data_IF_498903991315
#
_entry.id   IF_498903991315
#
_cell.length_a   1.000
_cell.length_b   1.000
_cell.length_c   1.000
_cell.angle_alpha   90.00
_cell.angle_beta   90.00
_cell.angle_gamma   90.00
#
_symmetry.space_group_name_H-M   'P 1'
#
loop_
_entity.id
_entity.type
_entity.pdbx_description
1 polymer ?
#
# COMPACT_ATOMS: atom_id res chain seq x y z
N UNK A 1 8.56 6.49 -12.25
CA UNK A 1 7.84 7.98 -11.05
C UNK A 1 6.44 8.25 -11.81
N UNK A 2 5.00 7.79 -11.19
CA UNK A 2 3.90 8.52 -11.33
C UNK A 2 3.28 8.75 -9.83
N UNK A 3 3.60 10.63 -10.24
CA UNK A 3 3.24 11.83 -9.23
C UNK A 3 2.10 12.11 -9.57
N UNK A 4 0.97 11.94 -9.32
CA UNK A 4 -0.44 11.89 -9.40
C UNK A 4 -0.80 13.10 -8.03
N UNK A 5 -0.56 14.24 -8.30
CA UNK A 5 -1.35 15.31 -6.92
C UNK A 5 -2.27 15.77 -7.43
N UNK A 6 -3.52 14.98 -6.86
CA UNK A 6 -5.21 15.68 -6.76
C UNK A 6 -5.71 15.18 -5.25
N UNK A 7 -5.22 16.31 -5.04
CA UNK A 7 -6.48 16.50 -3.67
C UNK A 7 -7.92 16.45 -4.42
N UNK A 8 -8.99 14.93 -4.20
CA UNK A 8 -9.78 15.36 -4.52
C UNK A 8 -10.42 15.50 -3.40
N UNK A 9 -11.35 16.70 -3.18
CA UNK A 9 -12.69 17.10 -2.75
C UNK A 9 -13.85 16.51 -3.09
N UNK A 10 -13.96 15.39 -1.79
CA UNK A 10 -14.81 14.50 -1.43
C UNK A 10 -14.81 13.14 -1.23
N UNK A 11 -15.20 12.26 -0.44
CA UNK A 11 -15.07 10.60 -0.33
C UNK A 11 -13.95 9.95 -0.33
N UNK A 12 -13.84 10.38 -2.00
CA UNK A 12 -12.88 9.50 -2.85
C UNK A 12 -13.66 8.27 -3.20
N UNK A 13 -14.69 7.72 -2.33
CA UNK A 13 -15.02 6.55 -2.30
C UNK A 13 -15.33 6.34 -4.26
N UNK A 14 -14.73 4.80 -4.95
CA UNK A 14 -15.14 4.17 -6.16
C UNK A 14 -13.68 4.41 -6.95
N UNK A 15 -13.03 5.62 -6.03
CA UNK A 15 -11.51 6.05 -7.08
C UNK A 15 -11.01 4.72 -7.49
N UNK A 16 -9.97 4.65 -8.60
CA UNK A 16 -9.20 3.26 -8.89
C UNK A 16 -7.95 4.11 -9.02
N UNK A 17 -7.24 3.36 -8.66
CA UNK A 17 -5.54 3.28 -8.63
C UNK A 17 -5.09 2.41 -9.43
N UNK A 18 -4.12 2.34 -10.52
CA UNK A 18 -3.07 1.51 -10.84
C UNK A 18 -1.65 1.34 -9.90
N UNK A 19 -1.46 0.38 -8.97
CA UNK A 19 -0.02 0.32 -8.19
C UNK A 19 0.65 -1.01 -9.12
N UNK A 20 1.82 -0.16 -9.42
CA UNK A 20 3.01 -1.49 -9.62
C UNK A 20 4.37 -0.95 -9.14
N UNK A 21 4.91 -2.07 -9.16
CA UNK A 21 6.88 -1.87 -8.09
C UNK A 21 7.39 -3.15 -9.04
N UNK A 22 8.72 -3.02 -9.01
CA UNK A 22 9.44 -4.02 -9.61
C UNK A 22 9.94 -5.01 -8.22
N UNK A 23 9.83 -6.08 -8.40
CA UNK A 23 9.68 -7.37 -7.14
C UNK A 23 10.84 -8.12 -8.19
N UNK A 24 11.90 -8.60 -7.27
CA UNK A 24 13.18 -9.22 -7.69
C UNK A 24 13.03 -10.70 -7.02
N UNK A 25 13.04 -11.63 -7.61
CA UNK A 25 13.60 -12.65 -7.42
C UNK A 25 14.89 -13.00 -6.56
N UNK A 26 14.72 -14.40 -5.67
CA UNK A 26 16.26 -14.77 -4.56
C UNK A 26 17.45 -14.86 -5.99
N UNK A 27 16.95 -15.42 -7.58
CA UNK A 27 17.73 -15.47 -8.58
C UNK A 27 18.00 -14.32 -9.04
N UNK A 28 17.76 -13.23 -8.92
CA UNK A 28 18.00 -11.68 -9.80
C UNK A 28 17.35 -11.59 -10.63
N UNK A 29 16.10 -12.52 -10.79
CA UNK A 29 15.36 -12.46 -12.00
C UNK A 29 14.16 -11.02 -11.48
N UNK A 30 14.27 -9.80 -12.50
CA UNK A 30 13.20 -8.79 -11.82
C UNK A 30 11.85 -8.41 -12.72
N UNK A 31 10.34 -8.43 -12.14
CA UNK A 31 9.58 -8.74 -12.63
C UNK A 31 8.61 -7.40 -11.88
N UNK A 32 7.84 -7.21 -13.29
CA UNK A 32 6.57 -5.80 -12.28
C UNK A 32 5.55 -6.56 -12.04
N UNK A 33 4.96 -6.07 -10.99
CA UNK A 33 4.19 -6.65 -10.10
C UNK A 33 2.61 -5.60 -9.90
N UNK A 34 1.74 -5.56 -9.75
CA UNK A 34 1.09 -4.70 -10.43
C UNK A 34 -0.41 -4.88 -10.15
N UNK A 35 -1.22 -3.96 -9.09
CA UNK A 35 -2.59 -4.18 -8.74
C UNK A 35 -3.11 -3.04 -9.12
N UNK A 36 -4.90 -3.20 -9.52
CA UNK A 36 -5.45 -2.21 -9.80
C UNK A 36 -6.44 -2.52 -8.23
N UNK A 37 -6.43 -1.31 -7.76
CA UNK A 37 -7.78 -1.11 -6.44
C UNK A 37 -8.25 0.00 -6.68
N UNK A 38 -9.73 -0.03 -5.94
CA UNK A 38 -10.53 0.50 -5.91
C UNK A 38 -10.78 1.49 -3.90
N UNK A 39 -10.71 2.03 -4.15
CA UNK A 39 -11.00 2.95 -3.26
C UNK A 39 -12.52 2.66 -2.26
N UNK A 40 -12.75 1.71 -1.14
CA UNK A 40 -14.07 1.88 -0.68
C UNK A 40 -14.16 2.75 0.40
N UNK A 41 -13.40 3.16 1.05
CA UNK A 41 -13.25 4.30 2.28
C UNK A 41 -12.20 5.18 2.62
N UNK A 42 -12.45 6.25 3.25
CA UNK A 42 -11.07 6.98 3.56
C UNK A 42 -11.92 7.63 4.48
N UNK A 43 -10.77 8.04 5.70
CA UNK A 43 -11.04 8.23 6.89
C UNK A 43 -9.75 9.48 6.60
N UNK A 44 -9.80 10.67 6.49
CA UNK A 44 -8.71 11.34 6.93
C UNK A 44 -8.55 11.68 8.04
N UNK A 45 -9.46 12.28 9.58
CA UNK A 45 -9.24 12.37 10.34
C UNK A 45 -8.60 10.94 10.90
N UNK A 46 -8.45 9.48 11.09
CA UNK A 46 -7.93 8.80 11.19
C UNK A 46 -7.34 7.97 10.72
N UNK A 47 -6.48 9.00 9.54
CA UNK A 47 -5.51 9.05 8.54
C UNK A 47 -5.50 7.41 8.09
N UNK A 48 -6.76 6.74 7.75
CA UNK A 48 -7.32 5.17 7.44
C UNK A 48 -8.25 5.63 6.12
N UNK A 49 -7.41 4.68 5.44
CA UNK A 49 -8.26 3.87 4.26
C UNK A 49 -8.21 2.67 4.19
N UNK A 50 -9.42 2.40 3.04
CA UNK A 50 -9.93 0.94 2.50
C UNK A 50 -9.90 1.27 1.66
N UNK A 51 -9.64 0.19 0.78
CA UNK A 51 -9.14 -0.45 -0.77
C UNK A 51 -9.64 -2.09 -0.96
N UNK A 52 -10.24 -2.24 -1.88
CA UNK A 52 -10.05 -3.46 -2.79
C UNK A 52 -9.29 -3.45 -3.92
N UNK A 53 -8.43 -5.03 -4.12
CA UNK A 53 -8.07 -4.97 -5.65
C UNK A 53 -9.04 -5.98 -6.62
N UNK A 54 -9.25 -5.16 -7.72
CA UNK A 54 -10.09 -5.04 -8.72
C UNK A 54 -9.71 -6.33 -9.47
N UNK A 55 -8.14 -6.20 -9.68
CA UNK A 55 -7.20 -6.70 -10.75
C UNK A 55 -6.30 -6.91 -10.13
N UNK A 56 -5.01 -7.63 -11.02
CA UNK A 56 -3.81 -7.98 -9.58
C UNK A 56 -2.64 -9.30 -10.85
N UNK A 57 -1.44 -9.30 -10.97
CA UNK A 57 -0.78 -10.25 -11.44
C UNK A 57 -0.09 -11.14 -10.53
N UNK A 58 -0.51 -11.23 -9.16
CA UNK A 58 0.29 -11.37 -8.58
C UNK A 58 -0.59 -12.38 -7.32
N UNK A 59 -1.92 -12.40 -7.76
CA UNK A 59 -2.83 -13.65 -7.63
C UNK A 59 -3.64 -13.59 -6.85
N UNK A 60 -4.13 -12.22 -6.09
CA UNK A 60 -4.99 -12.13 -4.75
C UNK A 60 -6.22 -12.21 -5.30
N UNK A 61 -7.06 -13.11 -4.39
CA UNK A 61 -8.58 -12.62 -5.24
C UNK A 61 -9.64 -12.36 -3.62
N UNK A 62 -10.77 -11.43 -3.74
CA UNK A 62 -11.48 -10.92 -3.42
C UNK A 62 -10.79 -10.23 -2.25
N UNK A 63 -9.98 -9.42 -2.42
CA UNK A 63 -8.95 -8.68 -1.76
C UNK A 63 -9.20 -7.55 -1.18
N UNK A 64 -9.84 -7.63 0.20
CA UNK A 64 -9.83 -5.98 0.64
C UNK A 64 -8.83 -5.54 1.98
N UNK A 65 -8.14 -4.16 1.73
CA UNK A 65 -7.13 -4.43 2.84
C UNK A 65 -7.16 -2.71 3.34
N UNK A 66 -7.29 -2.70 4.71
CA UNK A 66 -7.06 -1.36 5.48
C UNK A 66 -6.03 -0.86 5.50
N UNK A 67 -5.62 0.25 5.35
CA UNK A 67 -3.95 1.31 5.69
C UNK A 67 -3.85 1.83 6.41
N UNK A 68 -3.97 2.00 7.69
CA UNK A 68 -3.57 2.89 8.91
C UNK A 68 -2.35 3.52 9.22
N UNK A 69 -2.07 5.03 9.66
CA UNK A 69 -1.57 5.62 10.38
C UNK A 69 -1.66 6.36 11.59
N UNK A 70 -1.22 4.99 12.72
CA UNK A 70 -1.68 5.39 13.62
C UNK A 70 0.06 6.39 14.54
N UNK A 71 -0.85 7.37 15.39
CA UNK A 71 0.44 8.25 16.15
C UNK A 71 1.12 7.17 17.58
N UNK A 72 2.41 7.32 17.41
CA UNK A 72 3.03 6.76 18.73
C UNK A 72 2.95 8.04 19.90
N UNK A 73 2.22 8.02 20.38
CA UNK A 73 1.91 9.17 21.56
C UNK A 73 3.45 10.10 22.16
N UNK A 74 4.68 8.68 22.40
CA UNK A 74 5.85 9.23 22.52
C UNK A 74 6.95 9.34 21.64
N UNK A 75 7.44 10.39 21.50
CA UNK A 75 8.76 10.74 20.81
C UNK A 75 8.23 11.33 18.77
N UNK A 76 6.88 11.74 18.69
CA UNK A 76 6.24 11.94 17.55
C UNK A 76 6.70 10.95 16.14
N UNK A 77 6.83 9.84 16.62
CA UNK A 77 6.86 8.66 15.68
C UNK A 77 5.37 8.30 15.16
N UNK A 78 5.11 7.75 13.92
CA UNK A 78 4.17 6.94 13.87
C UNK A 78 4.30 5.38 13.21
N UNK A 79 3.24 4.42 13.38
CA UNK A 79 3.02 2.99 12.83
C UNK A 79 2.21 3.45 11.66
N UNK A 80 2.91 1.91 10.84
CA UNK A 80 1.93 2.20 9.68
C UNK A 80 0.94 0.28 9.72
N UNK A 81 -0.02 0.51 10.07
CA UNK A 81 -0.82 -0.68 10.38
C UNK A 81 -1.33 -1.02 8.61
N UNK A 82 -1.59 -2.06 8.42
CA UNK A 82 -1.64 -2.61 6.80
C UNK A 82 -2.63 -4.12 7.44
N UNK A 83 -4.03 -4.52 7.35
CA UNK A 83 -4.52 -4.94 7.82
C UNK A 83 -5.18 -5.60 6.30
N UNK A 84 -6.07 -6.76 6.03
CA UNK A 84 -6.60 -7.41 4.72
C UNK A 84 -7.51 -8.64 5.37
N UNK A 85 -8.34 -9.11 4.42
CA UNK A 85 -9.32 -10.13 4.25
C UNK A 85 -9.00 -10.53 2.81
N UNK A 86 -9.30 -11.82 2.71
CA UNK A 86 -9.29 -12.40 1.06
C UNK A 86 -8.62 -13.69 0.92
N UNK A 87 -8.40 -14.10 0.27
CA UNK A 87 -7.52 -14.94 -0.47
C UNK A 87 -6.34 -15.17 -1.21
N UNK A 88 -5.13 -15.75 -0.42
CA UNK A 88 -3.94 -15.21 -0.90
C UNK A 88 -3.65 -15.90 -2.22
N UNK A 89 -2.47 -15.27 -2.77
CA UNK A 89 -1.90 -16.54 -4.05
C UNK A 89 -1.97 -17.79 -4.14
N UNK A 90 -2.58 -18.46 -4.96
CA UNK A 90 -1.84 -20.13 -5.03
C UNK A 90 -0.44 -19.90 -4.71
N UNK A 91 -0.28 -21.10 -3.83
CA UNK A 91 0.53 -21.53 -3.80
C UNK A 91 1.82 -20.46 -2.39
N UNK A 92 0.92 -19.38 -1.84
CA UNK A 92 1.51 -18.75 -1.03
C UNK A 92 0.95 -19.85 0.30
N UNK A 93 2.30 -19.31 1.22
CA UNK A 93 1.79 -19.73 2.56
C UNK A 93 1.73 -18.42 3.25
N UNK A 94 1.49 -18.61 4.89
CA UNK A 94 1.78 -17.67 5.72
C UNK A 94 2.88 -16.53 5.73
N UNK A 95 3.56 -17.39 5.81
CA UNK A 95 5.51 -16.73 5.54
C UNK A 95 5.92 -15.84 4.41
N UNK A 96 5.21 -16.39 3.29
CA UNK A 96 5.42 -15.90 1.88
C UNK A 96 4.45 -14.35 1.65
N UNK A 97 3.45 -14.43 2.84
CA UNK A 97 2.61 -13.35 2.42
C UNK A 97 3.11 -11.98 3.39
N UNK A 98 3.27 -12.85 4.60
CA UNK A 98 4.27 -11.66 5.30
C UNK A 98 5.71 -11.52 5.12
N UNK A 99 6.35 -11.87 4.32
CA UNK A 99 7.22 -11.34 3.68
C UNK A 99 7.25 -10.33 2.81
N UNK A 100 6.41 -10.52 1.87
CA UNK A 100 5.66 -9.83 0.89
C UNK A 100 5.33 -8.40 1.43
N UNK A 101 3.99 -8.54 2.39
CA UNK A 101 3.73 -7.36 2.81
C UNK A 101 4.69 -6.52 3.97
N UNK A 102 5.74 -7.05 4.46
CA UNK A 102 6.76 -6.65 5.44
C UNK A 102 7.83 -6.00 4.04
N UNK A 103 8.16 -6.39 3.58
CA UNK A 103 9.21 -5.52 2.14
C UNK A 103 8.34 -4.51 1.38
N UNK A 104 7.11 -4.72 1.38
CA UNK A 104 5.96 -3.74 0.73
C UNK A 104 5.80 -2.45 1.88
N UNK A 105 5.59 -2.53 3.49
CA UNK A 105 5.98 -1.35 4.02
C UNK A 105 7.38 -0.89 4.32
N UNK A 106 8.31 -1.37 4.13
CA UNK A 106 9.49 -1.03 4.04
C UNK A 106 9.47 0.22 3.23
N UNK A 107 9.32 -0.50 2.15
CA UNK A 107 9.54 0.24 1.12
C UNK A 107 8.29 1.61 0.73
N UNK A 108 7.37 1.59 1.37
CA UNK A 108 6.18 2.60 1.52
C UNK A 108 7.26 3.01 2.64
N UNK A 109 7.02 3.10 3.74
CA UNK A 109 7.41 3.95 4.95
C UNK A 109 8.61 4.40 4.10
N UNK A 110 9.80 4.07 4.11
CA UNK A 110 11.32 4.88 2.97
C UNK A 110 10.68 6.28 1.86
N UNK A 111 9.79 5.78 0.91
CA UNK A 111 9.11 6.36 -0.01
C UNK A 111 8.41 7.57 1.13
N UNK A 112 7.92 7.27 1.52
CA UNK A 112 6.88 8.53 2.67
C UNK A 112 8.01 9.34 3.09
N UNK A 113 8.57 8.99 3.64
CA UNK A 113 10.14 9.76 4.66
C UNK A 113 11.21 10.39 3.46
N UNK A 114 11.31 9.88 2.24
CA UNK A 114 12.13 10.57 0.50
C UNK A 114 10.77 11.59 0.63
N UNK A 115 9.73 11.78 0.50
CA UNK A 115 9.00 12.68 -0.05
C UNK A 115 8.74 13.92 0.89
N UNK A 116 8.61 13.50 2.01
CA UNK A 116 8.72 14.70 3.37
C UNK A 116 10.17 15.27 3.58
N UNK A 117 11.26 14.70 3.48
CA UNK A 117 12.39 15.23 3.11
C UNK A 117 12.27 16.70 1.89
N UNK A 118 11.85 15.62 0.44
CA UNK A 118 11.97 16.97 -0.58
C UNK A 118 10.72 17.62 -0.23
N UNK A 119 9.78 17.69 0.40
CA UNK A 119 8.52 18.31 0.65
C UNK A 119 9.04 19.79 1.76
N UNK A 120 10.28 19.61 2.59
CA UNK A 120 10.49 20.53 3.80
C UNK A 120 11.76 20.91 3.09
N UNK A 121 11.95 20.97 1.83
CA UNK A 121 13.35 21.91 1.20
C UNK A 121 12.77 22.84 0.18
N UNK A 122 11.83 23.48 0.40
CA UNK A 122 11.25 24.57 0.12
C UNK A 122 10.57 25.70 1.11
#
# INVERSE_FOLDING_TARGET
>A
MATTHSMVAGTGRGLTRYCSSTSTSPSGESSVIWAKERLVEMDAAQRRLTYEVLDNNVGFKKWVATFEVVPIVEGGACEIQWSFVGEPPEGWNYESLVTFYDSSLQSISKKIEQALLMTSSV
#
